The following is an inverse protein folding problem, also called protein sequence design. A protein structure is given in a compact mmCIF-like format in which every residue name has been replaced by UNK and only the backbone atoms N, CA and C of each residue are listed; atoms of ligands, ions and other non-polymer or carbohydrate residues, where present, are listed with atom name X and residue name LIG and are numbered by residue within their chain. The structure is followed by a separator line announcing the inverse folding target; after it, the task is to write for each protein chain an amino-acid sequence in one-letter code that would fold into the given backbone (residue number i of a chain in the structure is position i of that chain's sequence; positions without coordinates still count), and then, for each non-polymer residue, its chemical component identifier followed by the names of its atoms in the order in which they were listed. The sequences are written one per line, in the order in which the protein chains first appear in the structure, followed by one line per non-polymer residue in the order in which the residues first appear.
data_IF_148746148907
#
_entry.id   IF_148746148907
#
_cell.length_a   1.000
_cell.length_b   1.000
_cell.length_c   1.000
_cell.angle_alpha   90.00
_cell.angle_beta   90.00
_cell.angle_gamma   90.00
#
_symmetry.space_group_name_H-M   'P 1'
#
loop_
_entity.id
_entity.type
_entity.pdbx_description
1 polymer ?
#
# COMPACT_ATOMS: atom_id res chain seq x y z
N UNK A 1 32.22 -8.53 -10.60
CA UNK A 1 32.02 -9.18 -9.29
C UNK A 1 30.80 -9.79 -8.87
N UNK A 2 30.61 -10.66 -9.00
CA UNK A 2 28.92 -11.37 -9.53
C UNK A 2 28.17 -11.50 -7.83
N UNK A 3 27.75 -10.86 -7.12
CA UNK A 3 27.23 -10.63 -6.04
C UNK A 3 25.95 -11.73 -6.22
N UNK A 4 25.73 -13.03 -6.11
CA UNK A 4 24.70 -13.90 -5.48
C UNK A 4 24.19 -13.30 -4.45
N UNK A 5 22.71 -12.59 -4.59
CA UNK A 5 21.54 -12.83 -3.63
C UNK A 5 21.31 -14.27 -3.27
N UNK A 6 21.28 -14.77 -1.50
CA UNK A 6 20.85 -15.91 -1.67
C UNK A 6 19.71 -15.40 -0.58
N UNK A 7 18.70 -15.99 -1.56
CA UNK A 7 17.06 -16.35 -0.93
C UNK A 7 17.32 -16.92 0.26
N UNK A 8 17.54 -15.79 1.50
CA UNK A 8 17.19 -17.01 3.01
C UNK A 8 15.82 -17.33 3.19
N UNK A 9 15.64 -18.17 3.31
CA UNK A 9 14.25 -18.98 3.20
C UNK A 9 14.36 -19.37 4.66
N UNK A 10 13.77 -18.09 5.47
CA UNK A 10 13.67 -18.43 7.26
C UNK A 10 12.57 -19.36 6.85
N UNK A 11 13.01 -20.86 7.32
CA UNK A 11 12.20 -21.45 8.21
C UNK A 11 12.19 -21.31 9.84
N UNK A 12 10.64 -21.15 9.69
CA UNK A 12 10.55 -20.67 11.03
C UNK A 12 9.72 -21.92 11.71
N UNK A 13 10.76 -22.78 12.34
CA UNK A 13 10.37 -23.71 13.03
C UNK A 13 9.71 -23.44 14.79
N UNK A 14 8.29 -24.12 13.90
CA UNK A 14 7.09 -23.83 15.22
C UNK A 14 7.48 -24.68 16.09
N UNK A 15 8.22 -24.58 17.46
CA UNK A 15 8.06 -25.81 18.48
C UNK A 15 5.95 -25.99 18.65
N UNK A 16 5.56 -27.22 17.56
CA UNK A 16 4.37 -27.97 17.95
C UNK A 16 4.39 -28.35 19.78
N UNK A 17 3.68 -27.35 20.45
CA UNK A 17 2.77 -27.35 21.64
C UNK A 17 1.51 -28.43 21.08
N UNK A 18 1.56 -29.25 21.47
CA UNK A 18 0.79 -30.18 21.38
C UNK A 18 -0.63 -29.27 22.38
N UNK A 19 -1.11 -27.90 22.29
CA UNK A 19 -2.18 -27.46 22.95
C UNK A 19 -3.15 -27.96 21.98
N UNK A 20 -4.20 -29.10 22.69
CA UNK A 20 -5.48 -29.57 22.02
C UNK A 20 -6.11 -28.15 21.51
N UNK A 21 -6.56 -27.88 20.09
CA UNK A 21 -7.63 -26.85 19.88
C UNK A 21 -8.63 -26.96 20.52
N UNK A 22 -9.51 -25.40 20.88
CA UNK A 22 -10.63 -25.67 21.19
C UNK A 22 -11.66 -25.79 19.88
N UNK A 23 -12.28 -26.67 19.85
CA UNK A 23 -13.33 -26.50 18.30
C UNK A 23 -14.43 -25.83 19.12
N UNK A 24 -14.84 -25.12 17.76
CA UNK A 24 -16.43 -24.61 18.12
C UNK A 24 -17.06 -25.64 17.25
N UNK A 25 -18.30 -25.79 18.22
CA UNK A 25 -19.20 -26.63 17.73
C UNK A 25 -20.48 -26.26 17.63
N UNK A 26 -20.36 -24.54 18.09
CA UNK A 26 -21.71 -24.33 18.00
C UNK A 26 -22.63 -23.69 16.50
N UNK A 27 -23.68 -23.88 16.14
CA UNK A 27 -24.59 -23.43 15.08
C UNK A 27 -24.00 -21.23 14.96
N UNK A 28 -24.97 -21.11 15.79
CA UNK A 28 -24.60 -19.20 16.14
C UNK A 28 -24.31 -19.20 17.75
N UNK A 29 -23.32 -18.98 18.17
CA UNK A 29 -23.55 -18.55 19.80
C UNK A 29 -22.54 -17.58 20.13
N UNK A 30 -22.76 -17.89 21.47
CA UNK A 30 -21.30 -16.70 22.00
C UNK A 30 -20.43 -17.61 22.30
N UNK A 31 -18.97 -16.96 22.30
CA UNK A 31 -17.56 -17.76 22.05
C UNK A 31 -17.75 -17.68 23.71
N UNK A 32 -18.23 -16.81 24.68
CA UNK A 32 -17.85 -17.42 25.95
C UNK A 32 -19.21 -18.53 26.64
N UNK A 33 -19.36 -19.23 25.65
CA UNK A 33 -20.59 -20.28 26.51
C UNK A 33 -19.81 -22.01 26.23
N UNK A 34 -19.43 -22.12 26.95
CA UNK A 34 -18.67 -23.70 27.06
C UNK A 34 -18.88 -24.85 26.56
N UNK A 35 -19.70 -24.55 26.63
CA UNK A 35 -20.99 -25.78 25.54
C UNK A 35 -20.62 -25.76 24.34
N UNK A 36 -20.53 -24.57 23.40
CA UNK A 36 -19.77 -24.43 22.39
C UNK A 36 -18.88 -24.26 21.82
N UNK A 37 -17.94 -25.43 22.77
CA UNK A 37 -16.66 -25.89 22.82
C UNK A 37 -16.33 -26.90 22.83
N UNK A 38 -15.35 -27.41 22.48
CA UNK A 38 -15.02 -28.86 22.43
C UNK A 38 -13.27 -28.86 22.69
N UNK A 39 -12.85 -29.45 23.80
CA UNK A 39 -13.30 -29.51 24.99
C UNK A 39 -14.02 -28.40 25.71
N UNK A 40 -15.14 -29.16 26.51
CA UNK A 40 -16.05 -28.12 27.39
C UNK A 40 -15.25 -26.97 27.64
N UNK A 41 -15.72 -25.79 27.90
CA UNK A 41 -14.84 -24.56 28.41
C UNK A 41 -14.40 -23.31 27.41
N UNK A 42 -14.08 -22.40 28.33
CA UNK A 42 -14.19 -20.43 27.60
C UNK A 42 -12.74 -21.11 26.97
N UNK A 43 -12.25 -20.20 25.69
CA UNK A 43 -10.92 -20.47 25.50
C UNK A 43 -10.05 -19.12 25.87
N UNK A 44 -9.46 -19.43 26.63
CA UNK A 44 -8.33 -18.04 26.94
C UNK A 44 -7.34 -17.20 25.79
N UNK A 45 -6.80 -16.36 25.67
CA UNK A 45 -6.12 -15.95 24.63
C UNK A 45 -5.07 -16.56 24.87
N UNK A 46 -4.63 -17.44 25.14
CA UNK A 46 -3.96 -17.96 25.41
C UNK A 46 -4.10 -19.99 24.48
N UNK A 47 -5.49 -20.07 24.02
CA UNK A 47 -6.01 -21.17 23.76
C UNK A 47 -5.95 -21.41 22.37
N UNK A 48 -5.41 -22.19 21.14
CA UNK A 48 -5.74 -22.44 19.85
C UNK A 48 -7.05 -22.71 20.06
N UNK A 49 -7.66 -21.92 18.95
CA UNK A 49 -9.30 -22.14 18.58
C UNK A 49 -9.10 -22.52 16.89
N UNK A 50 -10.43 -23.33 16.90
CA UNK A 50 -11.01 -23.77 15.49
C UNK A 50 -12.31 -23.43 15.07
N UNK A 51 -12.28 -22.23 14.07
CA UNK A 51 -14.40 -22.31 13.97
C UNK A 51 -14.29 -22.72 12.66
N UNK A 52 -14.85 -23.45 12.35
CA UNK A 52 -14.42 -24.55 10.90
C UNK A 52 -16.56 -24.24 10.26
N UNK A 53 -17.43 -24.10 11.18
CA UNK A 53 -18.85 -23.52 10.54
C UNK A 53 -19.69 -22.88 11.85
N UNK A 54 -20.63 -22.25 11.07
CA UNK A 54 -21.59 -21.44 12.29
C UNK A 54 -20.44 -19.94 12.38
N UNK A 55 -21.40 -19.54 13.40
CA UNK A 55 -20.73 -18.13 14.23
C UNK A 55 -20.60 -18.01 15.43
N UNK A 56 -19.47 -17.46 15.66
CA UNK A 56 -19.00 -17.62 17.33
C UNK A 56 -18.62 -16.07 17.23
N UNK A 57 -20.09 -15.59 18.15
CA UNK A 57 -20.01 -13.87 18.57
C UNK A 57 -19.43 -13.47 19.87
N UNK A 58 -18.59 -12.79 19.95
CA UNK A 58 -18.22 -11.97 20.97
C UNK A 58 -18.09 -10.60 21.19
N UNK A 59 -19.36 -9.96 22.54
CA UNK A 59 -19.17 -8.93 22.87
C UNK A 59 -18.36 -8.16 23.74
N UNK A 60 -16.69 -8.43 23.23
CA UNK A 60 -15.76 -7.41 24.11
C UNK A 60 -14.43 -7.74 23.26
N UNK A 61 -13.40 -7.24 24.07
CA UNK A 61 -12.05 -7.16 23.62
C UNK A 61 -11.14 -8.60 23.06
N UNK A 62 -10.89 -8.94 21.90
CA UNK A 62 -10.98 -10.10 21.71
C UNK A 62 -9.28 -10.26 21.49
N UNK A 63 -8.51 -10.43 22.38
CA UNK A 63 -7.03 -10.90 22.78
C UNK A 63 -6.80 -12.20 22.25
N UNK A 64 -5.83 -12.18 21.68
CA UNK A 64 -4.99 -13.25 21.18
C UNK A 64 -3.84 -13.43 21.24
N UNK A 65 -3.18 -14.73 21.97
CA UNK A 65 -1.74 -14.67 22.27
C UNK A 65 -1.43 -16.30 21.91
N UNK A 66 -2.35 -16.74 20.63
CA UNK A 66 -2.33 -18.19 20.16
C UNK A 66 -2.86 -18.22 18.99
N UNK A 67 -3.05 -19.50 18.07
CA UNK A 67 -3.53 -19.51 17.07
C UNK A 67 -5.05 -19.68 17.19
N UNK A 68 -5.62 -19.02 16.19
CA UNK A 68 -6.90 -18.84 15.31
C UNK A 68 -7.45 -19.27 13.96
N UNK A 69 -8.02 -20.49 14.17
CA UNK A 69 -8.27 -20.62 12.67
C UNK A 69 -9.77 -20.81 12.14
N UNK A 70 -10.01 -19.82 11.03
CA UNK A 70 -11.52 -19.80 10.74
C UNK A 70 -11.56 -20.48 8.98
N UNK A 71 -12.45 -21.48 9.46
CA UNK A 71 -12.11 -22.19 7.83
C UNK A 71 -13.85 -22.79 7.32
N UNK A 72 -13.48 -23.26 6.14
CA UNK A 72 -15.16 -23.62 5.55
C UNK A 72 -16.10 -22.38 5.77
N UNK A 73 -17.35 -22.91 6.75
CA UNK A 73 -18.25 -21.71 6.83
C UNK A 73 -18.35 -20.91 8.11
N UNK A 74 -17.04 -21.05 8.70
CA UNK A 74 -17.02 -20.38 10.13
C UNK A 74 -17.24 -19.18 10.28
N UNK A 75 -17.75 -18.73 11.03
CA UNK A 75 -17.70 -17.03 11.23
C UNK A 75 -16.88 -16.67 12.74
N UNK A 76 -16.07 -15.49 12.94
CA UNK A 76 -16.25 -15.18 14.37
C UNK A 76 -16.89 -13.42 14.32
N UNK A 77 -17.43 -13.21 14.95
CA UNK A 77 -18.35 -11.70 14.82
C UNK A 77 -17.80 -11.17 15.95
N UNK A 78 -16.97 -10.32 16.02
CA UNK A 78 -16.83 -8.87 16.98
C UNK A 78 -17.34 -7.63 17.23
N UNK A 79 -18.54 -7.68 18.30
CA UNK A 79 -19.20 -6.27 18.24
C UNK A 79 -19.39 -5.68 19.29
N UNK A 80 -19.87 -4.13 19.33
CA UNK A 80 -19.78 -3.43 20.37
C UNK A 80 -18.55 -2.59 20.24
N UNK A 81 -17.91 -1.91 21.52
CA UNK A 81 -16.68 -1.30 21.48
C UNK A 81 -15.44 -2.30 21.37
N UNK A 82 -15.75 -4.03 20.70
CA UNK A 82 -14.84 -4.71 20.58
C UNK A 82 -13.75 -4.53 20.09
N UNK A 83 -12.23 -4.78 20.33
CA UNK A 83 -11.29 -4.90 19.71
C UNK A 83 -10.59 -5.83 19.38
N UNK A 84 -10.37 -6.30 18.18
CA UNK A 84 -9.57 -7.69 17.62
C UNK A 84 -8.18 -7.10 18.18
N UNK A 85 -7.20 -7.85 19.10
CA UNK A 85 -5.91 -7.56 19.54
C UNK A 85 -4.71 -8.60 19.49
N UNK A 86 -4.79 -9.03 18.17
CA UNK A 86 -3.93 -9.89 17.74
C UNK A 86 -2.54 -9.91 18.58
N UNK A 87 -1.64 -10.67 19.02
CA UNK A 87 -0.36 -10.85 19.80
C UNK A 87 -0.31 -10.33 21.14
N UNK A 88 -1.71 -9.76 21.77
CA UNK A 88 -1.47 -8.98 22.90
C UNK A 88 -1.26 -9.56 24.44
N UNK A 89 -0.87 -10.84 24.29
CA UNK A 89 -0.12 -11.41 25.31
C UNK A 89 0.56 -12.91 25.36
N UNK A 90 1.34 -12.50 23.84
CA UNK A 90 2.54 -13.69 23.16
C UNK A 90 1.95 -13.86 21.28
N UNK A 91 3.02 -14.36 21.10
CA UNK A 91 3.23 -14.70 19.62
C UNK A 91 1.53 -15.34 18.93
N UNK A 92 0.60 -14.69 18.08
CA UNK A 92 0.06 -15.25 17.83
C UNK A 92 -0.64 -15.02 15.69
N UNK A 93 -1.40 -16.16 15.67
CA UNK A 93 -1.40 -16.18 14.13
C UNK A 93 -2.85 -16.44 13.69
N UNK A 94 -3.61 -15.86 13.08
CA UNK A 94 -4.92 -16.08 12.53
C UNK A 94 -4.81 -16.16 11.24
N UNK A 95 -5.79 -17.51 10.45
CA UNK A 95 -5.79 -17.66 9.19
C UNK A 95 -7.57 -17.70 9.49
N UNK A 96 -7.62 -17.52 7.75
CA UNK A 96 -8.78 -17.37 7.41
C UNK A 96 -8.72 -17.88 5.90
N UNK A 97 -9.79 -19.35 5.76
CA UNK A 97 -10.04 -19.68 4.78
C UNK A 97 -11.33 -20.04 4.51
N UNK A 98 -11.84 -20.75 3.26
CA UNK A 98 -13.14 -21.21 2.94
C UNK A 98 -13.71 -19.93 2.59
N UNK A 99 -15.18 -20.26 2.84
CA UNK A 99 -16.08 -19.05 2.95
C UNK A 99 -16.77 -18.27 3.35
N UNK A 100 -16.34 -18.41 5.03
CA UNK A 100 -16.69 -17.63 6.21
C UNK A 100 -15.44 -16.36 6.58
N UNK A 101 -15.39 -16.30 7.79
CA UNK A 101 -14.81 -15.13 7.72
C UNK A 101 -14.58 -14.35 9.41
N UNK A 102 -14.42 -12.59 9.44
CA UNK A 102 -14.29 -12.50 10.62
C UNK A 102 -15.15 -11.00 10.53
N UNK A 103 -16.37 -10.82 11.57
CA UNK A 103 -17.22 -9.41 10.74
C UNK A 103 -16.62 -8.70 12.50
N UNK A 104 -16.26 -7.95 12.55
CA UNK A 104 -15.46 -6.77 13.44
C UNK A 104 -15.87 -5.59 13.30
N UNK A 105 -16.76 -4.61 13.73
CA UNK A 105 -17.08 -3.72 14.50
C UNK A 105 -16.67 -3.64 15.84
N UNK A 106 -16.03 -2.15 15.94
CA UNK A 106 -15.47 -1.53 16.95
C UNK A 106 -14.62 -0.81 17.25
N UNK A 107 -13.63 -0.62 18.26
CA UNK A 107 -12.53 0.59 17.91
C UNK A 107 -11.31 0.36 17.41
N UNK A 108 -10.30 -1.15 17.40
CA UNK A 108 -9.38 -1.20 16.93
C UNK A 108 -9.51 -2.42 16.61
N UNK A 109 -8.52 -3.04 15.02
CA UNK A 109 -8.03 -3.80 14.52
C UNK A 109 -6.87 -4.12 14.62
N UNK A 110 -6.45 -4.66 15.09
CA UNK A 110 -4.67 -4.48 15.21
C UNK A 110 -3.85 -6.28 14.94
N UNK A 111 -3.41 -6.46 13.82
CA UNK A 111 -3.07 -7.43 13.36
C UNK A 111 -1.51 -8.12 14.71
N UNK A 112 -1.14 -7.09 14.90
CA UNK A 112 0.21 -7.27 16.60
C UNK A 112 -0.17 -6.16 17.43
N UNK A 113 0.36 -6.45 18.56
CA UNK A 113 0.16 -5.68 19.70
C UNK A 113 1.18 -6.12 20.63
N UNK A 114 2.18 -5.04 21.09
CA UNK A 114 3.47 -5.74 21.90
C UNK A 114 4.39 -7.12 21.27
N UNK A 115 3.62 -7.77 20.68
CA UNK A 115 4.47 -9.28 20.33
C UNK A 115 3.85 -9.65 18.96
N UNK A 116 4.63 -10.06 18.29
CA UNK A 116 4.77 -10.58 16.51
C UNK A 116 3.15 -11.48 16.65
N UNK A 117 2.63 -10.76 15.55
CA UNK A 117 1.06 -10.78 15.07
C UNK A 117 0.95 -11.52 13.58
N UNK A 118 0.52 -12.24 13.31
CA UNK A 118 -0.03 -12.17 11.74
C UNK A 118 -1.34 -12.88 11.36
N UNK A 119 -2.05 -12.24 9.98
CA UNK A 119 -3.27 -12.97 9.48
C UNK A 119 -2.93 -13.54 8.21
N UNK A 120 -3.28 -14.57 7.96
CA UNK A 120 -3.06 -14.90 6.34
C UNK A 120 -4.69 -15.34 6.32
N UNK A 121 -4.52 -14.65 4.79
CA UNK A 121 -6.49 -14.80 4.68
C UNK A 121 -6.52 -14.80 3.18
N UNK A 122 -6.55 -16.67 2.93
CA UNK A 122 -6.36 -17.24 1.49
C UNK A 122 -8.07 -17.58 0.95
N UNK A 123 -9.01 -17.50 1.80
CA UNK A 123 -10.42 -17.38 0.99
C UNK A 123 -11.40 -16.33 2.13
N UNK A 124 -12.74 -16.61 1.71
CA UNK A 124 -13.55 -15.51 3.13
C UNK A 124 -14.03 -14.31 2.67
N UNK A 125 -14.05 -13.22 4.12
CA UNK A 125 -14.37 -11.98 4.02
C UNK A 125 -13.40 -12.08 5.49
N UNK A 126 -12.85 -10.87 5.48
CA UNK A 126 -12.18 -9.94 6.87
C UNK A 126 -13.33 -8.76 6.31
N UNK A 127 -14.32 -8.23 7.25
CA UNK A 127 -14.77 -6.83 7.13
C UNK A 127 -14.55 -6.53 8.75
N UNK A 128 -13.59 -5.20 8.93
CA UNK A 128 -13.80 -4.61 10.19
C UNK A 128 -13.97 -3.26 9.79
N UNK A 129 -14.85 -2.98 10.62
CA UNK A 129 -15.68 -1.47 10.52
C UNK A 129 -15.00 -0.82 12.38
N UNK A 130 -13.99 0.13 11.79
CA UNK A 130 -13.07 1.07 13.01
C UNK A 130 -13.91 2.37 13.40
N UNK A 131 -14.12 2.59 14.54
CA UNK A 131 -14.27 4.14 15.25
C UNK A 131 -13.10 4.83 15.17
N UNK A 132 -11.92 4.34 15.45
CA UNK A 132 -10.41 4.46 15.63
C UNK A 132 -9.00 4.23 14.14
N UNK A 133 -8.73 2.91 14.50
CA UNK A 133 -7.95 2.52 13.81
C UNK A 133 -7.69 1.17 13.03
N UNK A 134 -6.94 1.24 12.50
CA UNK A 134 -6.55 -0.40 11.78
C UNK A 134 -5.05 -0.15 11.62
N UNK A 135 -4.66 -1.12 12.18
CA UNK A 135 -3.45 -0.65 12.51
C UNK A 135 -2.54 -2.28 12.04
N UNK A 136 -1.77 -2.42 11.17
CA UNK A 136 -0.61 -3.46 11.05
C UNK A 136 0.39 -3.41 12.36
N UNK A 137 0.39 -2.66 13.35
CA UNK A 137 1.28 -3.23 14.98
C UNK A 137 0.90 -1.99 15.76
N UNK A 138 0.99 -2.38 17.11
CA UNK A 138 0.73 -1.26 17.94
C UNK A 138 1.69 -1.61 19.18
N UNK A 139 2.15 -1.22 20.08
CA UNK A 139 2.93 -1.61 20.70
C UNK A 139 4.34 -1.19 20.38
N UNK A 140 5.30 -1.25 21.40
CA UNK A 140 6.64 -1.43 21.27
C UNK A 140 7.50 -3.04 21.19
N UNK A 141 8.10 -2.97 19.68
CA UNK A 141 8.26 -4.15 19.41
C UNK A 141 7.55 -5.10 18.95
N UNK A 142 6.47 -4.80 18.58
CA UNK A 142 4.84 -5.99 17.79
C UNK A 142 5.54 -5.45 16.05
N UNK A 143 5.15 -6.54 15.81
CA UNK A 143 5.83 -6.79 14.41
C UNK A 143 4.46 -7.24 13.83
N UNK A 144 3.81 -6.79 12.53
CA UNK A 144 2.14 -7.18 12.12
C UNK A 144 2.66 -8.07 10.82
N UNK A 145 2.34 -8.63 10.04
CA UNK A 145 1.65 -9.32 8.98
C UNK A 145 0.62 -9.67 8.45
N UNK A 146 0.10 -8.93 7.51
CA UNK A 146 -1.21 -9.68 6.85
C UNK A 146 -0.84 -9.83 5.15
N UNK A 147 -1.00 -11.23 5.32
CA UNK A 147 -0.99 -11.65 3.59
C UNK A 147 -2.24 -12.03 3.21
N UNK A 148 -2.97 -11.66 2.10
CA UNK A 148 -4.14 -11.89 1.25
C UNK A 148 -4.03 -12.77 0.03
N UNK A 149 -4.20 -13.93 0.22
CA UNK A 149 -4.28 -14.58 -1.34
C UNK A 149 -5.18 -14.88 -1.67
N UNK A 150 -6.35 -14.87 -1.12
CA UNK A 150 -7.44 -15.06 -1.98
C UNK A 150 -8.83 -14.23 -0.92
N UNK A 151 -10.13 -13.98 -1.25
CA UNK A 151 -11.30 -13.26 -0.52
C UNK A 151 -11.21 -12.27 -0.52
N UNK A 152 -12.02 -11.21 0.59
CA UNK A 152 -12.14 -10.05 0.22
C UNK A 152 -11.81 -9.51 1.79
N UNK A 153 -10.83 -8.87 2.05
CA UNK A 153 -10.26 -7.83 3.36
C UNK A 153 -11.12 -6.56 2.57
N UNK A 154 -12.04 -6.11 4.04
CA UNK A 154 -13.15 -4.88 3.77
C UNK A 154 -12.96 -4.05 5.17
N UNK A 155 -12.19 -3.10 4.56
CA UNK A 155 -11.51 -1.72 5.66
C UNK A 155 -12.76 -1.02 5.98
N UNK A 156 -13.42 -0.61 7.36
CA UNK A 156 -14.34 0.68 7.16
C UNK A 156 -13.87 1.13 8.72
N UNK A 157 -13.26 2.70 8.48
CA UNK A 157 -12.95 3.54 9.19
C UNK A 157 -13.43 5.08 9.02
N UNK A 158 -14.20 5.47 10.83
CA UNK A 158 -15.43 6.11 11.05
C UNK A 158 -14.98 6.94 11.71
N UNK A 159 -14.14 6.84 12.32
CA UNK A 159 -13.38 8.45 12.96
C UNK A 159 -12.33 8.88 12.52
N UNK A 160 -12.97 10.31 12.91
CA UNK A 160 -11.59 11.63 11.64
C UNK A 160 -10.92 12.38 12.67
N UNK A 161 -9.61 12.33 12.94
CA UNK A 161 -9.10 13.74 13.46
C UNK A 161 -7.80 13.64 12.06
N UNK A 162 -7.39 15.10 11.59
CA UNK A 162 -6.39 14.80 10.85
C UNK A 162 -4.91 15.41 11.69
N UNK A 163 -4.97 15.32 12.88
CA UNK A 163 -3.73 15.58 13.41
C UNK A 163 -3.48 14.08 14.69
N UNK A 164 -4.55 13.36 14.61
CA UNK A 164 -4.75 12.24 15.31
C UNK A 164 -4.14 10.78 14.83
N UNK A 165 -2.79 10.10 14.67
CA UNK A 165 -2.80 9.30 14.13
C UNK A 165 -3.43 7.54 14.70
N UNK A 166 -4.22 7.94 15.75
CA UNK A 166 -5.26 7.05 16.55
C UNK A 166 -6.94 7.00 14.94
N UNK A 167 -6.90 7.46 14.23
CA UNK A 167 -7.70 7.46 13.46
C UNK A 167 -7.73 7.48 11.96
N UNK A 168 -6.83 6.27 11.27
CA UNK A 168 -6.38 6.19 9.92
C UNK A 168 -5.95 4.42 9.51
N UNK A 169 -5.74 4.05 8.72
CA UNK A 169 -5.11 2.99 8.23
C UNK A 169 -3.57 3.27 8.38
N UNK A 170 -3.09 2.05 9.20
CA UNK A 170 -1.26 2.37 9.91
C UNK A 170 -0.91 1.04 9.19
N UNK A 171 0.27 1.17 8.67
CA UNK A 171 1.34 -0.12 8.30
C UNK A 171 2.66 0.77 8.66
N UNK A 172 3.36 0.23 9.97
CA UNK A 172 4.33 0.73 10.65
C UNK A 172 4.38 1.94 11.68
N UNK A 173 3.03 1.33 12.26
CA UNK A 173 2.49 2.53 13.07
C UNK A 173 3.71 2.74 14.65
N UNK A 174 4.16 1.77 15.15
CA UNK A 174 4.90 1.36 16.30
C UNK A 174 6.30 0.34 15.69
N UNK A 175 6.14 0.27 14.41
CA UNK A 175 7.29 -0.98 14.01
C UNK A 175 7.95 -0.52 12.52
N UNK A 176 9.13 -1.06 12.08
CA UNK A 176 9.60 -0.67 11.05
C UNK A 176 9.72 -2.04 10.44
N UNK A 177 8.97 -3.20 10.62
CA UNK A 177 8.74 -4.19 10.43
C UNK A 177 7.66 -5.17 9.80
N UNK A 178 6.66 -4.32 9.88
CA UNK A 178 5.00 -4.36 9.24
C UNK A 178 4.84 -4.19 7.85
N UNK A 179 4.23 -5.56 7.43
CA UNK A 179 4.10 -6.21 6.15
C UNK A 179 2.69 -6.11 5.75
N UNK A 180 2.04 -5.52 4.68
CA UNK A 180 0.51 -5.64 4.47
C UNK A 180 1.21 -6.14 2.66
N UNK A 181 0.71 -7.53 2.57
CA UNK A 181 1.31 -8.50 1.35
C UNK A 181 -0.31 -8.71 0.98
N UNK A 182 -0.56 -8.14 -0.26
CA UNK A 182 -1.43 -8.67 -1.84
C UNK A 182 -1.12 -9.34 -2.36
N UNK A 183 -1.30 -10.49 -2.47
CA UNK A 183 -1.01 -11.30 -3.21
C UNK A 183 -2.16 -12.50 -3.71
N UNK A 184 -2.93 -11.98 -4.01
CA UNK A 184 -4.38 -12.19 -4.30
C UNK A 184 -5.19 -11.56 -4.10
N UNK A 185 -7.14 -11.88 -4.43
CA UNK A 185 -7.96 -11.44 -3.36
C UNK A 185 -8.15 -9.91 -3.79
N UNK A 186 -9.17 -9.62 -3.05
CA UNK A 186 -9.41 -7.97 -2.93
C UNK A 186 -9.27 -7.13 -1.67
N UNK A 187 -8.71 -6.17 -1.37
CA UNK A 187 -8.56 -5.32 -0.11
C UNK A 187 -8.98 -4.22 -0.40
N UNK A 188 -10.10 -3.82 0.26
CA UNK A 188 -11.16 -2.27 -0.02
C UNK A 188 -10.74 -1.91 1.47
N UNK A 189 -10.16 -0.43 1.21
CA UNK A 189 -10.07 0.32 2.49
C UNK A 189 -10.97 1.62 2.77
N UNK A 190 -11.65 1.82 3.09
CA UNK A 190 -12.56 3.08 3.00
C UNK A 190 -12.74 4.13 4.28
N UNK A 191 -12.99 5.19 3.97
CA UNK A 191 -12.77 6.19 4.69
C UNK A 191 -14.14 6.88 4.97
N UNK A 192 -14.80 6.70 5.97
CA UNK A 192 -16.64 7.53 5.95
C UNK A 192 -16.24 8.94 6.47
N UNK A 193 -14.96 9.77 6.57
CA UNK A 193 -14.67 10.81 6.96
C UNK A 193 -13.37 11.50 6.03
N UNK A 194 -13.62 12.37 5.24
CA UNK A 194 -13.24 13.05 4.57
C UNK A 194 -11.24 13.40 4.85
N UNK A 195 -10.97 13.09 5.60
CA UNK A 195 -10.39 13.92 7.19
C UNK A 195 -9.52 13.04 7.52
N UNK A 196 -9.62 11.35 7.31
CA UNK A 196 -8.90 10.21 7.46
C UNK A 196 -7.49 9.99 6.49
N UNK A 197 -6.86 8.90 7.09
CA UNK A 197 -5.25 9.00 6.28
C UNK A 197 -5.12 7.80 6.24
N UNK A 198 -4.13 7.57 5.14
CA UNK A 198 -3.56 6.43 5.11
C UNK A 198 -2.05 6.08 5.49
N UNK A 199 -1.36 5.49 5.98
CA UNK A 199 0.07 5.27 6.25
C UNK A 199 0.89 4.37 6.18
N UNK A 200 1.86 4.75 5.34
CA UNK A 200 3.29 3.41 5.92
C UNK A 200 4.36 4.03 6.06
N UNK A 201 4.87 3.69 7.47
CA UNK A 201 5.97 4.42 8.23
C UNK A 201 6.82 3.96 8.68
N UNK A 202 8.34 4.72 9.18
CA UNK A 202 9.27 3.56 10.10
C UNK A 202 9.78 2.62 9.57
N UNK A 203 10.10 2.34 8.49
CA UNK A 203 10.62 1.42 7.43
C UNK A 203 9.55 0.30 7.10
N UNK A 204 8.25 -0.12 7.59
CA UNK A 204 7.45 -0.89 7.11
C UNK A 204 7.06 -0.91 5.85
N UNK A 205 6.61 -1.93 4.81
CA UNK A 205 6.38 -2.56 3.69
C UNK A 205 4.83 -2.43 3.36
N UNK A 206 4.51 -2.17 2.38
CA UNK A 206 3.20 -2.59 1.60
C UNK A 206 3.37 -3.64 0.31
N UNK A 207 2.92 -4.00 -0.16
CA UNK A 207 3.33 -5.15 -1.28
C UNK A 207 2.32 -5.52 -2.08
N UNK A 208 1.76 -5.20 -3.22
CA UNK A 208 0.61 -5.69 -4.31
C UNK A 208 1.32 -6.43 -5.58
N UNK A 209 1.75 -8.09 -4.71
CA UNK A 209 2.31 -8.67 -5.94
C UNK A 209 1.13 -9.31 -7.39
N UNK A 210 0.20 -9.37 -6.79
CA UNK A 210 -1.35 -9.91 -7.70
C UNK A 210 -2.69 -9.70 -6.50
N UNK A 211 -3.69 -9.73 -7.12
CA UNK A 211 -5.08 -9.31 -6.80
C UNK A 211 -5.26 -7.52 -7.00
N UNK A 212 -6.14 -7.01 -5.98
CA UNK A 212 -6.27 -5.42 -5.96
C UNK A 212 -5.93 -5.13 -4.59
N UNK A 213 -5.93 -4.13 -4.51
CA UNK A 213 -5.94 -2.68 -3.14
C UNK A 213 -6.48 -1.83 -3.73
N UNK A 214 -7.37 -1.24 -2.85
CA UNK A 214 -8.40 0.25 -2.70
C UNK A 214 -8.35 0.58 -1.73
N UNK A 215 -8.01 1.91 -2.14
CA UNK A 215 -7.86 2.92 -0.69
C UNK A 215 -9.03 3.89 -1.10
N UNK A 216 -10.21 3.98 -0.57
CA UNK A 216 -11.13 5.25 -0.96
C UNK A 216 -11.56 6.46 0.19
N UNK A 217 -11.90 7.49 -0.87
CA UNK A 217 -12.22 8.57 0.58
C UNK A 217 -11.08 9.17 1.46
N UNK A 218 -10.23 8.79 1.29
CA UNK A 218 -8.85 9.05 2.37
C UNK A 218 -7.88 10.70 1.91
N UNK A 219 -8.37 11.57 2.72
CA UNK A 219 -7.58 12.79 2.36
C UNK A 219 -6.37 12.72 1.71
N UNK A 220 -5.14 11.77 2.58
CA UNK A 220 -3.90 11.29 2.17
C UNK A 220 -3.64 10.04 2.21
N UNK A 221 -2.73 9.23 1.28
CA UNK A 221 -2.28 8.18 1.24
C UNK A 221 -0.64 8.67 1.47
N UNK A 222 -0.29 8.19 2.37
CA UNK A 222 1.20 9.24 2.32
C UNK A 222 2.43 7.73 2.76
N UNK A 223 3.49 7.38 2.01
CA UNK A 223 4.49 6.47 1.91
C UNK A 223 5.91 7.57 2.72
N UNK A 224 5.95 7.15 4.10
CA UNK A 224 7.12 7.99 5.32
C UNK A 224 6.67 8.88 5.83
N UNK A 225 5.57 8.36 6.42
CA UNK A 225 4.68 9.48 6.89
C UNK A 225 5.53 10.10 8.52
N UNK A 226 6.20 9.17 9.64
CA UNK A 226 6.76 9.07 10.71
C UNK A 226 8.28 9.45 11.06
N UNK A 227 8.79 10.62 11.75
CA UNK A 227 9.95 11.15 11.57
C UNK A 227 11.30 10.57 12.43
N UNK A 228 10.32 8.80 12.40
CA UNK A 228 11.87 7.82 13.39
C UNK A 228 13.20 7.75 12.29
N UNK A 229 14.23 8.45 11.88
CA UNK A 229 15.16 9.03 10.98
C UNK A 229 15.63 7.64 10.54
N UNK A 230 16.54 7.20 9.66
CA UNK A 230 16.81 6.09 9.04
C UNK A 230 16.29 5.08 8.82
N UNK A 231 14.73 5.24 8.52
CA UNK A 231 13.97 3.69 7.99
C UNK A 231 13.47 4.36 6.79
N UNK A 232 13.31 3.42 5.70
CA UNK A 232 12.77 4.08 4.53
C UNK A 232 11.50 3.19 4.22
N UNK A 233 9.90 3.93 4.40
CA UNK A 233 8.77 3.12 3.94
C UNK A 233 8.67 2.71 2.77
N UNK A 234 8.25 1.28 2.35
CA UNK A 234 8.27 1.23 0.84
C UNK A 234 7.04 0.91 1.12
N UNK A 235 6.74 0.95 -0.66
CA UNK A 235 5.26 0.80 -1.35
C UNK A 235 6.20 0.09 -2.81
N UNK A 236 5.10 -1.56 -3.29
CA UNK A 236 6.01 -2.38 -3.82
C UNK A 236 4.80 -2.63 -4.68
N UNK A 237 4.59 -2.38 -6.09
CA UNK A 237 3.41 -3.09 -6.97
C UNK A 237 4.05 -3.58 -8.02
N UNK A 238 3.94 -5.14 -7.83
CA UNK A 238 4.87 -5.96 -8.73
C UNK A 238 3.85 -6.49 -10.05
N UNK A 239 2.58 -6.42 -10.38
CA UNK A 239 1.88 -7.19 -10.88
C UNK A 239 -0.20 -6.73 -10.64
N UNK A 240 -0.10 -6.79 -9.52
CA UNK A 240 -1.51 -6.01 -9.13
C UNK A 240 -2.18 -4.82 -9.35
N UNK A 241 -3.08 -4.95 -8.74
CA UNK A 241 -3.63 -3.35 -9.10
C UNK A 241 -3.66 -2.66 -7.05
N UNK A 242 -2.90 -1.38 -7.57
CA UNK A 242 -3.58 0.02 -6.43
C UNK A 242 -4.30 0.89 -7.04
N UNK A 243 -5.45 0.85 -6.27
CA UNK A 243 -6.47 2.39 -6.66
C UNK A 243 -6.29 2.77 -5.30
N UNK A 244 -6.35 4.30 -5.53
CA UNK A 244 -6.64 5.34 -4.76
C UNK A 244 -7.06 6.28 -5.31
N UNK A 245 -8.56 6.58 -4.45
CA UNK A 245 -9.77 6.56 -5.07
C UNK A 245 -10.44 7.94 -4.46
N UNK A 246 -11.36 8.93 -4.94
CA UNK A 246 -11.78 9.63 -3.85
C UNK A 246 -11.36 10.37 -2.75
N UNK A 247 -9.96 10.53 -3.19
CA UNK A 247 -8.75 11.62 -2.30
C UNK A 247 -9.65 13.04 -2.16
N UNK A 248 -9.42 13.32 -0.82
CA UNK A 248 -9.99 14.84 -0.61
C UNK A 248 -9.32 15.92 -1.71
N UNK A 249 -9.88 17.11 -2.16
CA UNK A 249 -9.55 18.12 -2.90
C UNK A 249 -8.24 18.78 -2.39
N UNK A 250 -7.81 18.87 -1.13
CA UNK A 250 -6.84 19.40 -0.63
C UNK A 250 -6.19 17.93 0.28
N UNK A 251 -6.27 16.90 -0.40
CA UNK A 251 -5.34 15.81 -0.35
C UNK A 251 -4.69 14.95 -1.63
N UNK A 252 -3.73 14.36 -1.53
CA UNK A 252 -2.64 13.71 -2.40
C UNK A 252 -2.21 12.14 -1.90
N UNK A 253 -1.71 11.97 -3.10
CA UNK A 253 -0.44 10.08 -3.01
C UNK A 253 0.85 11.01 -2.59
N UNK A 254 1.37 10.81 -1.41
CA UNK A 254 2.47 11.56 -0.72
C UNK A 254 3.09 10.15 -0.83
N UNK A 255 4.57 10.76 -1.44
CA UNK A 255 5.92 9.62 -1.09
C UNK A 255 7.30 10.85 -0.61
N UNK A 256 7.37 10.27 1.02
CA UNK A 256 8.84 11.04 1.51
C UNK A 256 7.95 12.39 2.25
N UNK A 257 7.14 11.95 2.94
CA UNK A 257 6.03 13.30 3.87
C UNK A 257 6.31 13.83 5.04
N UNK A 258 7.26 12.83 6.12
CA UNK A 258 8.12 13.38 7.10
C UNK A 258 9.11 12.25 7.05
N UNK A 259 9.52 11.30 6.94
CA UNK A 259 10.43 10.38 6.49
C UNK A 259 10.56 9.97 5.07
N UNK A 260 11.71 9.06 4.80
CA UNK A 260 12.09 8.48 3.32
C UNK A 260 10.96 7.67 2.55
N UNK A 261 10.38 7.89 1.59
CA UNK A 261 9.19 6.83 1.32
C UNK A 261 9.58 6.99 -0.47
N UNK A 262 9.84 5.63 -0.27
CA UNK A 262 9.70 4.58 -1.72
C UNK A 262 8.67 4.33 -2.20
N UNK A 263 8.81 4.35 -3.65
CA UNK A 263 7.61 3.32 -4.42
C UNK A 263 8.05 3.01 -5.89
N UNK A 264 7.84 1.64 -5.65
CA UNK A 264 8.24 0.91 -6.66
C UNK A 264 7.26 0.09 -7.28
N UNK A 265 7.52 0.58 -9.07
CA UNK A 265 6.52 -0.35 -9.78
C UNK A 265 6.95 -1.19 -10.67
N UNK A 266 7.03 -2.28 -10.82
CA UNK A 266 7.88 -3.08 -11.91
C UNK A 266 6.64 -3.98 -12.52
N UNK A 267 5.31 -4.41 -12.38
CA UNK A 267 4.38 -4.12 -13.17
C UNK A 267 2.90 -3.71 -12.56
N UNK A 268 1.98 -4.49 -13.31
CA UNK A 268 0.66 -3.60 -12.55
C UNK A 268 -0.41 -2.73 -13.30
N UNK A 269 -0.76 -1.56 -12.25
CA UNK A 269 -1.23 -0.87 -12.20
C UNK A 269 -0.92 0.06 -10.32
N UNK A 270 -0.95 1.65 -10.83
CA UNK A 270 -1.25 2.90 -10.00
C UNK A 270 -2.02 3.37 -10.26
N UNK A 271 -3.51 3.66 -9.51
CA UNK A 271 -4.23 4.75 -10.38
C UNK A 271 -4.71 5.96 -9.09
N UNK A 272 -4.22 7.14 -9.72
CA UNK A 272 -4.63 8.24 -8.53
C UNK A 272 -5.52 8.93 -9.18
N UNK A 273 -6.47 8.78 -8.06
CA UNK A 273 -7.72 10.06 -9.18
C UNK A 273 -8.52 10.99 -7.95
N UNK A 274 -8.49 11.47 -8.42
CA UNK A 274 -9.31 12.91 -7.67
C UNK A 274 -7.73 13.97 -7.15
N UNK A 275 -6.81 13.55 -6.74
CA UNK A 275 -5.52 14.69 -6.57
C UNK A 275 -4.21 14.12 -7.01
N UNK A 276 -3.63 15.17 -6.70
CA UNK A 276 -2.33 15.17 -7.51
C UNK A 276 -1.25 13.74 -6.77
N UNK A 277 -0.23 13.38 -6.92
CA UNK A 277 0.96 12.86 -6.29
C UNK A 277 2.15 13.97 -5.97
N UNK A 278 2.32 13.77 -5.25
CA UNK A 278 3.90 14.38 -4.84
C UNK A 278 4.92 13.96 -4.00
N UNK A 279 6.27 13.97 -4.73
CA UNK A 279 7.26 13.46 -4.35
C UNK A 279 8.45 14.05 -3.77
N UNK A 280 8.15 13.70 -2.35
CA UNK A 280 8.93 14.99 -1.57
C UNK A 280 7.89 15.70 -1.00
N UNK A 281 7.74 15.86 -0.01
CA UNK A 281 6.56 16.75 0.91
C UNK A 281 6.90 17.04 2.02
N UNK A 282 8.07 17.15 2.54
CA UNK A 282 8.30 17.79 3.41
C UNK A 282 8.02 18.28 4.31
N UNK A 283 7.33 18.00 5.91
CA UNK A 283 6.73 19.16 6.53
C UNK A 283 7.49 20.10 7.15
N UNK A 284 7.11 21.72 7.00
CA UNK A 284 7.61 22.88 7.41
C UNK A 284 8.30 22.89 8.12
N UNK A 285 8.51 21.89 9.48
CA UNK A 285 9.64 22.07 10.43
C UNK A 285 10.53 21.22 10.21
N UNK A 286 10.65 20.03 9.08
CA UNK A 286 11.34 19.12 8.65
C UNK A 286 12.99 20.12 9.01
N UNK A 287 14.05 19.59 9.80
CA UNK A 287 15.51 19.98 9.81
C UNK A 287 16.45 19.00 8.94
N UNK A 288 15.51 18.19 8.05
CA UNK A 288 16.39 16.92 7.56
C UNK A 288 16.39 17.14 6.21
N UNK A 289 16.20 16.73 5.10
CA UNK A 289 16.10 16.81 3.49
C UNK A 289 15.43 15.24 3.66
N UNK A 290 13.66 15.57 3.50
CA UNK A 290 13.36 14.50 3.08
C UNK A 290 13.40 13.58 2.01
N UNK A 291 13.48 12.46 1.31
CA UNK A 291 13.39 11.87 -0.17
C UNK A 291 12.20 11.22 -0.20
N UNK A 292 11.93 11.42 -1.24
CA UNK A 292 10.82 10.84 -2.18
C UNK A 292 10.98 10.50 -3.19
N UNK A 293 10.93 9.22 -3.55
CA UNK A 293 11.30 8.27 -4.58
C UNK A 293 10.46 7.33 -4.97
N UNK A 294 9.97 7.61 -6.20
CA UNK A 294 9.59 6.59 -7.43
C UNK A 294 10.33 6.13 -8.19
N UNK A 295 10.34 4.19 -8.72
CA UNK A 295 10.80 3.68 -9.68
C UNK A 295 10.33 3.13 -10.31
N UNK A 296 9.77 3.69 -11.87
CA UNK A 296 9.27 2.91 -12.36
C UNK A 296 9.50 2.03 -13.33
N UNK A 297 9.60 0.71 -13.56
CA UNK A 297 10.56 -0.27 -14.39
C UNK A 297 9.48 -1.21 -15.04
N UNK A 298 8.25 -0.64 -15.27
CA UNK A 298 6.92 -1.57 -15.49
C UNK A 298 5.67 -1.32 -15.63
N UNK A 299 4.73 -1.85 -15.62
CA UNK A 299 3.08 -1.64 -15.32
C UNK A 299 2.54 -0.02 -16.09
N UNK A 300 1.00 0.22 -15.57
CA UNK A 300 0.95 2.00 -15.54
C UNK A 300 0.62 2.68 -14.18
N UNK A 301 0.89 3.76 -14.75
CA UNK A 301 1.15 4.77 -13.43
C UNK A 301 -0.22 6.13 -14.07
N UNK A 302 -1.06 5.79 -13.87
CA UNK A 302 -1.70 7.29 -13.94
C UNK A 302 -2.56 7.97 -12.34
N UNK A 303 -2.19 9.42 -13.18
CA UNK A 303 -2.56 10.41 -11.66
C UNK A 303 -2.70 11.86 -12.90
N UNK A 304 -4.11 11.30 -12.84
CA UNK A 304 -4.85 12.73 -13.79
C UNK A 304 -4.80 14.21 -13.52
N UNK A 305 -4.34 14.49 -12.53
CA UNK A 305 -4.18 15.44 -11.45
C UNK A 305 -2.33 16.10 -11.77
N UNK A 306 -1.62 15.44 -12.07
CA UNK A 306 -0.59 16.20 -12.22
C UNK A 306 0.31 15.33 -11.27
N UNK A 307 1.94 15.32 -11.41
CA UNK A 307 2.88 14.92 -10.35
C UNK A 307 3.54 16.18 -10.12
N UNK A 308 3.94 16.33 -9.17
CA UNK A 308 4.84 17.49 -8.45
C UNK A 308 6.19 16.95 -7.91
N UNK A 309 7.39 16.94 -8.07
CA UNK A 309 8.90 16.77 -7.51
C UNK A 309 9.16 17.75 -6.83
N UNK A 310 9.74 16.91 -5.40
CA UNK A 310 10.19 18.34 -4.48
C UNK A 310 9.38 19.46 -4.20
N UNK A 311 8.02 19.05 -3.75
CA UNK A 311 6.90 19.88 -3.47
C UNK A 311 7.49 20.79 -2.26
N UNK A 312 7.71 20.54 -1.58
CA UNK A 312 8.13 21.31 -0.04
C UNK A 312 9.63 21.68 0.02
N UNK A 313 10.16 22.68 1.00
CA UNK A 313 11.40 22.63 1.51
C UNK A 313 11.96 21.94 2.01
N UNK A 314 12.96 22.01 2.17
CA UNK A 314 13.80 20.43 2.76
C UNK A 314 13.32 18.87 2.37
N UNK A 315 12.96 18.75 0.89
CA UNK A 315 12.46 17.35 0.43
C UNK A 315 13.22 17.26 -0.79
N UNK A 316 13.47 16.08 -1.36
CA UNK A 316 13.80 15.69 -2.89
C UNK A 316 12.89 14.50 -3.26
N UNK A 317 12.19 15.13 -4.35
CA UNK A 317 11.42 14.08 -5.49
C UNK A 317 12.16 13.20 -6.45
N UNK A 318 12.22 12.54 -6.46
CA UNK A 318 12.96 11.77 -7.68
C UNK A 318 11.84 10.48 -8.02
N UNK A 319 11.47 10.81 -9.94
CA UNK A 319 10.62 9.61 -10.43
C UNK A 319 12.07 9.05 -11.59
N UNK A 320 11.84 8.24 -11.04
CA UNK A 320 12.76 7.18 -11.84
C UNK A 320 12.02 6.39 -13.25
N UNK A 321 12.03 6.49 -14.66
CA UNK A 321 11.12 5.89 -15.61
C UNK A 321 11.84 4.88 -16.52
N UNK A 322 12.31 3.43 -16.15
CA UNK A 322 12.95 2.69 -17.19
C UNK A 322 12.00 1.56 -18.07
N UNK A 323 10.91 1.84 -17.90
CA UNK A 323 10.11 1.26 -18.89
C UNK A 323 8.09 1.72 -18.20
N UNK A 324 7.30 1.05 -19.01
CA UNK A 324 5.68 1.15 -18.25
C UNK A 324 5.39 2.41 -18.99
N UNK A 325 3.95 2.63 -18.34
CA UNK A 325 3.06 3.71 -19.54
C UNK A 325 2.66 4.60 -17.95
N UNK A 326 3.20 6.34 -17.88
CA UNK A 326 2.70 7.14 -17.19
C UNK A 326 1.24 8.30 -18.04
N UNK A 327 0.42 7.82 -17.46
CA UNK A 327 -0.51 8.61 -17.66
C UNK A 327 -0.92 9.97 -17.00
N UNK A 328 -0.24 11.40 -16.99
CA UNK A 328 -0.60 12.44 -16.44
C UNK A 328 -1.56 13.82 -16.67
N UNK A 329 -1.36 14.53 -16.12
CA UNK A 329 -1.84 15.50 -16.91
C UNK A 329 -0.98 16.68 -17.06
N UNK A 330 0.23 16.70 -16.09
CA UNK A 330 1.40 17.38 -16.16
C UNK A 330 2.53 16.53 -15.01
N UNK A 331 3.54 17.05 -15.24
CA UNK A 331 4.67 17.09 -14.40
C UNK A 331 5.46 18.02 -14.13
N UNK A 332 5.73 18.50 -12.79
CA UNK A 332 6.19 20.24 -12.62
C UNK A 332 7.45 19.67 -11.48
N UNK A 333 8.19 20.23 -11.23
CA UNK A 333 9.17 20.90 -10.08
C UNK A 333 8.33 21.77 -9.01
N UNK A 334 8.66 21.48 -7.61
CA UNK A 334 8.27 21.88 -6.71
C UNK A 334 9.31 23.27 -6.10
N UNK A 335 8.91 23.37 -4.79
CA UNK A 335 9.45 24.42 -3.95
C UNK A 335 10.78 23.75 -3.50
N UNK A 336 10.87 22.25 -2.85
CA UNK A 336 12.33 21.65 -2.89
C UNK A 336 13.67 21.56 -3.59
N UNK A 337 14.40 20.66 -3.05
CA UNK A 337 16.14 20.70 -3.57
C UNK A 337 15.67 19.87 -4.58
N UNK A 338 16.15 19.83 -5.75
CA UNK A 338 17.35 18.66 -6.74
C UNK A 338 15.77 18.00 -7.01
N UNK A 339 14.49 18.58 -7.57
CA UNK A 339 13.57 18.31 -8.31
C UNK A 339 14.08 17.55 -9.41
N UNK A 340 14.21 15.70 -9.63
CA UNK A 340 14.46 14.92 -10.62
C UNK A 340 13.13 14.15 -11.18
N UNK A 341 13.58 13.96 -12.58
CA UNK A 341 12.96 13.44 -13.58
C UNK A 341 13.78 12.63 -14.63
N UNK A 342 13.80 11.23 -14.42
CA UNK A 342 15.29 10.52 -15.25
C UNK A 342 14.07 9.60 -15.69
N UNK A 343 14.20 9.95 -17.39
CA UNK A 343 13.17 8.84 -18.25
C UNK A 343 14.31 8.50 -19.28
N UNK A 344 14.00 6.56 -18.67
CA UNK A 344 14.89 6.15 -19.50
C UNK A 344 14.85 5.03 -20.63
N UNK A 345 12.99 5.12 -20.40
CA UNK A 345 12.31 4.20 -21.56
C UNK A 345 10.71 4.21 -20.94
N UNK A 346 9.94 3.54 -21.47
CA UNK A 346 8.71 3.61 -21.54
C UNK A 346 7.58 4.55 -22.39
N UNK A 347 6.46 4.80 -22.07
CA UNK A 347 6.03 5.69 -22.94
C UNK A 347 5.15 7.11 -21.70
N UNK A 348 5.30 7.70 -22.02
CA UNK A 348 4.70 8.96 -21.40
C UNK A 348 3.41 10.00 -21.83
N UNK A 349 2.26 9.67 -21.35
CA UNK A 349 1.63 10.70 -21.68
C UNK A 349 0.95 11.84 -20.63
N UNK A 350 0.89 12.85 -21.72
CA UNK A 350 0.89 14.23 -20.74
C UNK A 350 -0.27 15.32 -21.81
N UNK A 351 -1.44 15.59 -20.90
CA UNK A 351 -2.21 16.44 -21.13
C UNK A 351 -2.22 17.86 -21.46
N UNK A 352 -2.48 18.51 -22.69
CA UNK A 352 -2.21 19.57 -23.35
C UNK A 352 -0.52 19.46 -23.90
N UNK A 353 -0.26 20.58 -24.78
CA UNK A 353 1.22 20.46 -25.59
C UNK A 353 2.35 21.02 -24.46
N UNK A 354 2.95 19.99 -23.98
CA UNK A 354 3.98 20.27 -22.71
C UNK A 354 5.28 19.69 -23.40
N UNK A 355 5.48 19.59 -24.80
CA UNK A 355 7.10 19.42 -25.37
C UNK A 355 8.01 20.02 -25.02
N UNK A 356 7.68 21.51 -24.13
CA UNK A 356 8.96 21.95 -23.45
C UNK A 356 9.37 21.10 -22.30
N UNK A 357 8.59 20.39 -21.83
CA UNK A 357 9.53 19.20 -20.59
C UNK A 357 11.04 19.10 -21.08
N UNK A 358 11.71 18.72 -22.01
CA UNK A 358 12.50 18.39 -22.12
C UNK A 358 13.56 19.45 -22.17
N UNK A 359 13.17 20.50 -22.17
CA UNK A 359 14.15 21.43 -21.89
C UNK A 359 14.19 22.01 -20.45
N UNK A 360 13.41 21.08 -19.62
CA UNK A 360 13.86 21.34 -17.87
C UNK A 360 14.99 20.70 -17.88
N UNK A 361 15.42 21.49 -17.20
CA UNK A 361 17.00 21.00 -16.15
C UNK A 361 16.66 19.69 -15.02
N UNK A 362 15.96 19.75 -14.61
CA UNK A 362 15.03 18.46 -13.85
C UNK A 362 14.60 17.83 -14.60
N UNK A 363 14.50 17.45 -16.13
CA UNK A 363 13.94 16.44 -16.67
C UNK A 363 15.63 15.75 -17.63
N UNK A 364 15.74 14.56 -17.12
CA UNK A 364 16.66 13.97 -17.90
C UNK A 364 16.03 12.92 -18.78
N UNK A 365 16.98 12.91 -19.79
CA UNK A 365 16.13 11.86 -20.61
C UNK A 365 17.38 11.30 -21.23
N UNK A 366 17.05 10.11 -21.77
CA UNK A 366 18.23 8.88 -22.39
C UNK A 366 17.74 9.88 -24.43
N UNK A 367 19.29 9.38 -24.84
CA UNK A 367 19.42 10.12 -26.30
C UNK A 367 18.03 9.37 -26.94
N UNK A 368 17.96 10.19 -28.12
CA UNK A 368 16.51 9.48 -29.26
C UNK A 368 15.08 9.59 -28.06
N UNK A 369 14.82 10.13 -27.28
CA UNK A 369 14.01 10.53 -26.86
C UNK A 369 12.90 11.84 -27.63
N UNK A 370 12.18 11.55 -27.79
CA UNK A 370 11.14 12.35 -28.66
C UNK A 370 9.63 12.64 -27.85
N UNK A 371 9.56 14.32 -27.90
CA UNK A 371 8.30 14.50 -27.59
C UNK A 371 7.26 15.27 -28.75
N UNK A 372 5.85 14.54 -28.94
CA UNK A 372 5.03 14.67 -29.91
C UNK A 372 4.13 15.17 -29.37
N UNK A 373 3.14 16.16 -29.91
CA UNK A 373 1.92 17.05 -29.57
C UNK A 373 0.56 16.33 -30.96
N UNK A 374 -0.31 15.96 -30.16
CA UNK A 374 -1.73 15.59 -30.78
C UNK A 374 -2.50 16.60 -30.64
N UNK A 375 -3.19 17.57 -31.41
CA UNK A 375 -3.75 18.47 -31.06
C UNK A 375 -5.38 18.04 -31.47
N UNK A 376 -5.66 16.80 -32.11
CA UNK A 376 -6.70 15.86 -31.71
C UNK A 376 -7.11 15.08 -30.58
N UNK A 377 -6.07 14.80 -29.44
CA UNK A 377 -6.46 14.11 -28.56
C UNK A 377 -6.14 15.33 -27.36
N UNK A 378 -5.62 16.62 -27.74
CA UNK A 378 -4.64 17.41 -26.70
C UNK A 378 -3.65 16.53 -25.81
N UNK A 379 -2.61 15.88 -26.26
CA UNK A 379 -2.24 15.24 -25.63
C UNK A 379 -0.80 15.24 -26.31
N UNK A 380 0.04 15.29 -25.06
CA UNK A 380 1.77 15.05 -25.82
C UNK A 380 1.97 13.53 -24.85
N UNK A 381 2.32 13.25 -26.29
CA UNK A 381 3.43 11.66 -26.04
C UNK A 381 4.84 11.85 -26.17
N UNK A 382 5.45 11.26 -24.78
CA UNK A 382 6.77 11.41 -24.79
C UNK A 382 7.65 9.60 -25.08
N UNK A 383 8.55 9.76 -25.70
CA UNK A 383 9.04 7.70 -25.87
C UNK A 383 10.36 7.97 -26.38
N UNK A 384 10.89 6.96 -26.13
CA UNK A 384 12.36 6.76 -27.11
C UNK A 384 12.44 6.11 -28.27
N UNK A 385 12.64 6.75 -28.91
CA UNK A 385 12.57 5.77 -30.74
C UNK A 385 14.15 4.90 -30.41
N UNK A 386 13.88 3.66 -30.72
CA UNK A 386 14.71 2.14 -30.92
C UNK A 386 15.66 3.31 -31.90
N UNK A 387 16.75 2.74 -31.55
CA UNK A 387 18.15 3.39 -32.72
C UNK A 387 17.70 2.17 -34.26
N UNK A 388 17.68 2.65 -34.78
CA UNK A 388 17.28 1.63 -36.16
C UNK A 388 18.41 0.61 -36.40
N UNK A 389 18.36 -0.46 -35.37
CA UNK A 389 18.96 -1.92 -35.45
C UNK A 389 18.59 -1.68 -36.58
N UNK A 390 19.48 -1.89 -37.88
CA UNK A 390 18.94 -2.80 -39.50
C UNK A 390 17.66 -2.58 -39.56
N UNK A 391 16.85 -2.30 -39.43
CA UNK A 391 15.54 -2.24 -39.65
C UNK A 391 14.64 -0.94 -41.02
N UNK A 392 15.22 -1.44 -42.46
CA UNK A 392 14.73 -0.31 -43.01
C UNK A 392 13.52 0.87 -42.79
N UNK A 393 13.43 1.94 -43.32
CA UNK A 393 12.39 2.53 -43.49
C UNK A 393 11.50 2.36 -43.04
N UNK A 394 10.39 2.35 -42.25
CA UNK A 394 8.37 2.72 -42.59
C UNK A 394 8.72 4.11 -41.86
N UNK A 395 8.43 4.49 -42.88
CA UNK A 395 7.37 5.92 -42.99
C UNK A 395 6.16 5.62 -43.02
N UNK A 396 5.29 5.96 -41.62
CA UNK A 396 4.12 6.31 -42.73
C UNK A 396 3.30 7.39 -41.76
N UNK A 397 3.70 8.36 -42.29
CA UNK A 397 2.71 10.17 -41.86
C UNK A 397 1.42 9.53 -41.76
N UNK A 398 1.30 9.92 -40.27
CA UNK A 398 -0.48 10.94 -40.17
C UNK A 398 -0.61 11.43 -39.21
N UNK A 399 -0.66 12.75 -39.23
CA UNK A 399 -0.82 13.62 -38.39
C UNK A 399 0.25 14.64 -38.69
N UNK A 400 0.17 15.94 -38.66
CA UNK A 400 0.74 17.45 -38.65
C UNK A 400 1.21 17.37 -36.90
N UNK A 401 2.30 16.79 -36.98
CA UNK A 401 2.55 16.92 -35.34
C UNK A 401 4.15 17.37 -35.66
N UNK A 402 4.62 18.42 -35.33
CA UNK A 402 5.60 19.15 -34.96
C UNK A 402 6.92 18.43 -34.07
N UNK A 403 7.78 17.55 -34.34
CA UNK A 403 8.10 16.55 -33.65
C UNK A 403 9.59 17.58 -33.16
N UNK A 404 9.96 17.68 -31.73
CA UNK A 404 10.72 18.06 -31.59
C UNK A 404 12.31 16.89 -31.03
N UNK A 405 13.40 16.61 -32.02
CA UNK A 405 14.12 16.13 -31.24
C UNK A 405 15.71 16.60 -30.75
N UNK A 406 15.97 16.58 -29.08
CA UNK A 406 17.22 16.98 -28.74
C UNK A 406 18.06 15.91 -29.22
N UNK A 407 18.77 16.65 -30.10
CA UNK A 407 20.25 15.54 -30.43
C UNK A 407 21.59 16.34 -28.78
N UNK A 408 21.61 15.27 -28.37
CA UNK A 408 23.00 15.43 -27.31
C UNK A 408 23.98 16.37 -27.90
N UNK A 409 24.53 17.34 -27.09
CA UNK A 409 25.76 17.75 -27.61
C UNK A 409 26.91 16.97 -26.80
N UNK A 410 27.60 15.98 -28.36
CA UNK A 410 28.66 15.43 -27.88
C UNK A 410 29.51 15.73 -26.84
N UNK A 411 29.61 14.97 -25.47
CA UNK A 411 31.43 15.47 -24.73
C UNK A 411 32.13 14.64 -25.51
#
# INVERSE_FOLDING_TARGET
MKITSALALFLVNFSTVNSEAALWLGSDGNYTTAANWSPSGNPSAATVVEINSGNASYAGNLTRAANTVISGTGTLTLTGTGRLVNGGGGAAAISVSGTGGINQSGEYFLVSNNNTGSITQSGGTVRSTVSRGWFMSDGTGSTGTYTLTGGALEVSTSGSNSTNSAYSVHIGKNSGNDLLHINGGNATFTATANDTRAYISKGAEMRVDSGSATFSNFRFFVVGRDADVGSTSDLAVNGGSLSLTGLASNGAFVVGGRNDGRVTLSGGSITVSGAGMWLGDADAAATTTINGSFLQSGGEMTVPTGIVLSRALNSTGSYVMTDGILNTSSITAGAGSNPLFDFMGGEIFLTGDQRSILDQSWFREVQDTVASYDSFTDQTHIHVIPEPGSALLAVVAVGLGVVRRRRAAGV
#
